data_IF_411619359083
#
_entry.id   IF_411619359083
#
_cell.length_a   1.000
_cell.length_b   1.000
_cell.length_c   1.000
_cell.angle_alpha   90.00
_cell.angle_beta   90.00
_cell.angle_gamma   90.00
#
_symmetry.space_group_name_H-M   'P 1'
#
loop_
_entity.id
_entity.type
_entity.pdbx_description
1 polymer ?
#
# COMPACT_ATOMS: atom_id res chain seq x y z
N UNK A 1 -5.51 45.57 22.43
CA UNK A 1 -5.68 45.16 21.17
C UNK A 1 -4.47 44.53 20.45
N UNK A 2 -4.07 43.36 19.73
CA UNK A 2 -3.02 43.02 19.22
C UNK A 2 -2.82 43.15 17.67
N UNK A 3 -1.22 43.93 17.42
CA UNK A 3 -0.68 43.73 16.31
C UNK A 3 0.08 42.88 15.43
N UNK A 4 -0.90 42.64 14.23
CA UNK A 4 -0.10 41.43 13.57
C UNK A 4 1.51 41.63 13.46
N UNK A 5 2.36 41.06 12.82
CA UNK A 5 3.79 41.23 12.41
C UNK A 5 4.39 39.79 12.00
N UNK A 6 4.30 40.16 10.40
CA UNK A 6 4.37 39.25 9.25
C UNK A 6 5.73 38.49 9.67
N UNK A 7 6.29 36.91 9.48
CA UNK A 7 7.55 37.00 9.66
C UNK A 7 7.86 37.03 8.41
N UNK A 8 9.41 37.61 8.83
CA UNK A 8 9.88 37.51 7.15
C UNK A 8 10.70 36.44 7.07
N UNK A 9 10.34 36.18 5.61
CA UNK A 9 10.68 35.19 4.66
C UNK A 9 10.17 34.26 4.90
N UNK A 10 9.10 34.18 4.86
CA UNK A 10 8.04 32.46 4.68
C UNK A 10 7.78 31.78 3.49
N UNK A 11 7.87 30.82 3.29
CA UNK A 11 7.23 29.78 2.32
C UNK A 11 6.13 30.20 2.05
N UNK A 12 4.67 30.58 2.73
CA UNK A 12 3.34 30.85 2.84
C UNK A 12 3.44 32.35 3.63
N UNK A 13 2.48 32.70 2.84
CA UNK A 13 2.44 34.41 2.84
C UNK A 13 1.41 34.93 3.68
N UNK A 14 0.86 34.59 4.90
CA UNK A 14 -0.11 34.23 6.05
C UNK A 14 1.03 34.32 7.01
N UNK A 15 1.91 33.70 7.60
CA UNK A 15 2.55 33.52 8.72
C UNK A 15 2.71 35.00 9.38
N UNK A 16 3.06 34.95 10.78
CA UNK A 16 2.45 35.84 11.50
C UNK A 16 2.39 35.78 12.70
N UNK A 17 3.39 36.41 13.51
CA UNK A 17 2.70 36.52 15.46
C UNK A 17 2.33 38.08 15.64
N UNK A 18 1.57 37.80 16.46
CA UNK A 18 0.66 39.14 17.37
C UNK A 18 0.96 39.33 18.52
N UNK A 19 1.08 40.50 18.59
CA UNK A 19 1.90 41.31 19.54
C UNK A 19 0.98 42.26 20.40
N UNK A 20 0.41 42.12 21.67
CA UNK A 20 0.20 43.72 22.37
C UNK A 20 0.41 45.34 21.67
N UNK A 21 -0.56 46.13 21.33
CA UNK A 21 -0.18 47.60 20.93
C UNK A 21 0.42 48.43 21.52
N UNK A 22 0.33 48.43 23.22
CA UNK A 22 1.11 49.12 24.15
C UNK A 22 2.78 49.01 23.76
N UNK A 23 3.14 50.28 24.11
CA UNK A 23 4.86 50.21 23.41
C UNK A 23 5.76 49.80 24.44
N UNK A 24 5.59 48.83 25.01
CA UNK A 24 6.39 48.52 26.06
C UNK A 24 6.87 46.61 25.75
N UNK A 25 5.62 46.02 24.68
CA UNK A 25 6.44 44.83 23.65
C UNK A 25 7.79 44.99 22.83
N UNK A 26 8.75 44.46 23.24
CA UNK A 26 9.57 44.16 21.71
C UNK A 26 8.98 43.96 20.53
N UNK A 27 9.24 44.58 19.64
CA UNK A 27 8.61 44.10 18.13
C UNK A 27 9.94 43.30 17.57
N UNK A 28 11.16 42.80 18.05
CA UNK A 28 11.66 41.56 17.80
C UNK A 28 11.29 40.41 18.46
N UNK A 29 10.38 40.35 19.55
CA UNK A 29 9.93 39.19 20.13
C UNK A 29 8.73 38.17 19.96
N UNK A 30 8.95 37.32 19.18
CA UNK A 30 7.70 36.82 19.05
C UNK A 30 6.54 36.18 20.05
N UNK A 31 7.13 36.81 21.80
CA UNK A 31 6.05 36.26 23.11
C UNK A 31 6.35 37.88 23.36
N UNK A 32 5.49 38.20 24.53
CA UNK A 32 5.24 39.03 25.23
C UNK A 32 4.78 38.63 26.43
N UNK A 33 5.13 39.15 27.26
CA UNK A 33 5.17 38.95 29.33
C UNK A 33 3.95 39.03 29.28
N UNK A 34 3.43 38.41 30.32
CA UNK A 34 1.37 38.39 30.40
C UNK A 34 1.29 39.56 31.65
N UNK A 35 1.94 39.32 32.07
CA UNK A 35 1.85 40.69 33.54
C UNK A 35 1.87 42.09 33.58
N UNK A 36 2.27 42.33 32.59
CA UNK A 36 2.53 44.26 32.03
C UNK A 36 1.14 44.23 31.61
N UNK A 37 0.13 43.25 31.14
CA UNK A 37 -0.93 43.51 30.03
C UNK A 37 -2.47 43.11 31.12
N UNK A 38 -2.46 42.17 32.23
CA UNK A 38 -3.52 41.67 33.22
C UNK A 38 -4.12 43.20 33.66
N UNK A 39 -5.52 42.53 33.40
CA UNK A 39 -6.55 43.42 33.37
C UNK A 39 -6.47 43.27 35.35
N UNK A 40 -6.84 44.63 36.10
CA UNK A 40 -6.94 44.16 37.60
C UNK A 40 -8.21 44.52 38.03
N UNK A 41 -8.79 43.15 38.86
CA UNK A 41 -10.41 42.92 39.50
C UNK A 41 -10.11 43.50 40.90
N UNK A 42 -10.39 44.53 41.51
CA UNK A 42 -11.09 44.73 42.91
C UNK A 42 -12.32 44.22 43.52
N UNK A 43 -12.65 43.52 42.88
CA UNK A 43 -14.02 42.52 43.51
C UNK A 43 -14.17 41.52 43.03
N UNK A 44 -13.71 40.70 42.28
CA UNK A 44 -13.54 39.69 41.98
C UNK A 44 -12.07 38.85 42.48
N UNK A 45 -12.50 37.21 42.60
CA UNK A 45 -10.88 36.49 42.98
C UNK A 45 -10.53 36.23 41.22
N UNK A 46 -11.08 36.25 40.49
CA UNK A 46 -10.47 36.16 38.90
C UNK A 46 -10.63 37.43 37.99
N UNK A 47 -10.08 37.88 37.15
CA UNK A 47 -9.91 38.87 36.03
C UNK A 47 -9.86 38.28 35.29
N UNK A 48 -10.48 38.93 34.30
CA UNK A 48 -10.10 38.59 32.74
C UNK A 48 -9.84 39.41 31.40
N UNK A 49 -8.68 38.72 31.19
CA UNK A 49 -7.79 40.12 29.79
C UNK A 49 -8.28 39.19 28.57
N UNK A 50 -8.41 40.64 27.65
CA UNK A 50 -9.08 39.95 26.25
C UNK A 50 -7.85 40.76 24.96
N UNK A 51 -7.18 39.57 24.34
CA UNK A 51 -6.46 39.90 23.54
C UNK A 51 -7.27 39.32 21.81
N UNK A 52 -7.52 40.60 20.99
CA UNK A 52 -8.54 40.79 19.73
C UNK A 52 -6.97 40.35 18.52
N UNK A 53 -7.25 39.61 17.63
CA UNK A 53 -6.72 39.18 17.01
C UNK A 53 -7.47 39.53 15.57
N UNK A 54 -6.71 39.31 14.25
CA UNK A 54 -7.44 39.36 12.91
C UNK A 54 -6.98 38.53 11.83
N UNK A 55 -7.43 37.29 11.83
CA UNK A 55 -6.68 36.45 10.65
C UNK A 55 -7.34 36.73 9.41
N UNK A 56 -6.11 37.23 8.60
CA UNK A 56 -6.42 38.21 7.27
C UNK A 56 -7.16 37.37 6.44
N UNK A 57 -7.90 37.91 5.39
CA UNK A 57 -8.17 37.23 4.52
C UNK A 57 -7.67 36.21 3.29
N UNK A 58 -7.76 35.39 2.86
CA UNK A 58 -7.03 34.09 2.26
C UNK A 58 -6.26 33.21 2.93
N UNK A 59 -6.60 33.31 4.39
CA UNK A 59 -5.56 32.46 5.24
C UNK A 59 -6.95 31.53 5.81
N UNK A 60 -8.15 31.17 5.73
CA UNK A 60 -8.47 30.17 5.93
C UNK A 60 -8.69 28.94 6.60
N UNK A 61 -7.38 28.74 5.33
CA UNK A 61 -6.31 27.33 6.04
C UNK A 61 -5.14 27.56 7.23
N UNK A 62 -5.07 29.00 7.77
CA UNK A 62 -3.62 28.54 8.26
C UNK A 62 -4.28 28.34 10.11
N UNK A 63 -3.25 27.92 10.52
CA UNK A 63 -2.99 27.67 12.34
C UNK A 63 -3.03 28.40 13.46
N UNK A 64 -3.97 28.94 13.88
CA UNK A 64 -3.77 29.75 14.96
C UNK A 64 -3.21 28.68 16.40
N UNK A 65 -1.39 29.18 16.36
CA UNK A 65 -0.99 28.55 17.84
C UNK A 65 -0.82 29.71 18.62
N UNK A 66 -1.46 29.28 20.00
CA UNK A 66 -0.85 29.65 21.40
C UNK A 66 -0.15 29.10 22.31
N UNK A 67 0.96 29.57 22.39
CA UNK A 67 1.56 29.01 23.58
C UNK A 67 1.38 30.12 24.68
N UNK A 68 1.62 29.26 25.82
CA UNK A 68 1.86 30.36 27.73
C UNK A 68 2.93 29.72 28.02
N UNK A 69 3.67 29.90 28.96
CA UNK A 69 4.79 29.17 30.15
C UNK A 69 5.03 30.53 31.33
N UNK A 70 5.18 29.66 31.77
CA UNK A 70 5.18 30.36 33.51
C UNK A 70 6.56 29.73 34.09
N UNK A 71 6.91 29.97 34.80
CA UNK A 71 7.74 29.64 35.54
C UNK A 71 7.25 29.28 36.80
N UNK A 72 5.88 29.48 37.09
CA UNK A 72 5.19 28.81 38.67
C UNK A 72 3.89 28.12 37.59
N UNK A 73 3.61 27.30 38.62
CA UNK A 73 2.06 27.03 38.61
C UNK A 73 0.54 27.45 37.78
N UNK A 74 0.88 27.16 36.48
CA UNK A 74 -0.12 28.45 36.09
C UNK A 74 -1.71 28.11 36.57
N UNK A 75 -2.48 28.82 37.11
CA UNK A 75 -3.64 29.14 37.23
C UNK A 75 -4.41 29.95 36.23
N UNK A 76 -4.11 29.42 35.16
CA UNK A 76 -5.06 30.28 34.08
C UNK A 76 -5.81 29.67 33.49
N UNK A 77 -6.73 29.95 32.77
CA UNK A 77 -7.90 29.39 31.99
C UNK A 77 -7.55 30.44 30.90
N UNK A 78 -7.73 29.49 29.28
CA UNK A 78 -7.67 30.27 28.28
C UNK A 78 -9.27 30.10 27.23
N UNK A 79 -9.72 31.29 26.85
CA UNK A 79 -10.96 30.76 26.33
C UNK A 79 -11.05 31.23 24.69
N UNK A 80 -11.80 31.04 23.65
CA UNK A 80 -11.44 31.87 22.58
C UNK A 80 -12.93 31.58 22.18
N UNK A 81 -13.23 32.53 21.21
CA UNK A 81 -14.31 32.48 19.80
C UNK A 81 -14.28 33.33 19.23
N UNK A 82 -14.89 33.31 18.04
CA UNK A 82 -14.75 33.91 17.01
C UNK A 82 -16.06 34.98 16.34
N UNK A 83 -16.05 36.13 16.56
CA UNK A 83 -16.48 37.13 16.36
C UNK A 83 -17.34 37.62 17.33
N UNK A 84 -16.82 37.45 18.40
CA UNK A 84 -17.18 37.71 19.94
C UNK A 84 -16.80 37.67 20.90
N UNK A 85 -16.55 38.29 22.08
CA UNK A 85 -16.45 37.99 23.52
C UNK A 85 -16.26 36.58 24.11
N UNK A 86 -15.15 35.57 24.53
CA UNK A 86 -15.65 34.67 25.54
C UNK A 86 -16.02 35.15 26.54
N UNK A 87 -16.47 34.25 27.30
CA UNK A 87 -17.32 33.99 28.74
C UNK A 87 -17.67 32.79 29.34
N UNK A 88 -17.69 32.28 31.25
CA UNK A 88 -17.60 31.06 31.35
C UNK A 88 -18.93 30.15 30.42
N UNK A 89 -19.95 31.06 29.92
CA UNK A 89 -21.11 30.38 29.42
C UNK A 89 -20.92 30.08 28.11
N UNK A 90 -20.16 31.13 27.58
CA UNK A 90 -19.94 31.01 25.87
C UNK A 90 -18.33 31.29 25.41
N UNK A 91 -18.17 30.42 24.84
CA UNK A 91 -16.97 29.86 23.88
C UNK A 91 -17.25 28.60 23.12
N UNK A 92 -16.13 28.67 21.97
CA UNK A 92 -15.83 28.01 21.14
C UNK A 92 -14.50 26.96 21.29
N UNK A 93 -13.67 27.42 21.66
CA UNK A 93 -12.07 26.74 22.57
C UNK A 93 -12.18 26.65 23.90
N UNK A 94 -11.89 26.19 24.58
CA UNK A 94 -11.21 26.18 26.16
C UNK A 94 -10.17 25.35 26.46
N UNK A 95 -9.24 26.06 27.06
CA UNK A 95 -8.43 24.97 27.36
C UNK A 95 -7.87 25.29 29.28
N UNK A 96 -7.87 24.73 30.01
CA UNK A 96 -7.09 24.73 31.21
C UNK A 96 -6.18 23.79 31.60
N UNK A 97 -5.45 23.90 32.77
CA UNK A 97 -4.55 22.69 33.58
C UNK A 97 -4.74 21.44 33.55
N UNK A 98 -6.51 21.44 33.58
CA UNK A 98 -6.81 20.13 33.75
C UNK A 98 -8.33 19.95 33.31
N UNK A 99 -8.48 20.80 32.15
CA UNK A 99 -9.77 20.30 31.48
C UNK A 99 -9.58 21.28 30.28
N UNK A 100 -9.56 20.63 28.93
CA UNK A 100 -10.27 21.31 28.00
C UNK A 100 -11.40 20.85 26.87
N UNK A 101 -11.35 21.53 25.66
CA UNK A 101 -12.45 21.55 25.08
C UNK A 101 -12.64 20.00 24.23
N UNK A 102 -13.08 18.82 24.59
CA UNK A 102 -12.82 17.84 23.96
C UNK A 102 -12.24 17.50 22.21
N UNK A 103 -11.17 17.09 22.76
CA UNK A 103 -10.42 17.01 21.65
C UNK A 103 -11.25 16.84 19.87
N UNK A 104 -11.04 17.77 19.44
CA UNK A 104 -11.68 17.93 18.47
C UNK A 104 -11.24 17.73 16.95
N UNK A 105 -10.90 17.50 15.89
CA UNK A 105 -9.89 17.71 14.98
C UNK A 105 -9.70 18.78 14.62
N UNK A 106 -10.40 19.63 15.63
CA UNK A 106 -9.86 21.82 15.04
C UNK A 106 -9.23 22.24 15.78
N UNK A 107 -9.13 21.33 17.29
CA UNK A 107 -8.34 21.57 18.28
C UNK A 107 -7.67 20.49 18.98
N UNK A 108 -6.54 21.03 19.05
CA UNK A 108 -5.01 20.36 19.76
C UNK A 108 -4.75 20.95 20.83
N UNK A 109 -4.65 20.02 22.12
CA UNK A 109 -3.75 20.36 23.53
C UNK A 109 -2.98 19.52 23.29
N UNK A 110 -1.68 19.82 23.13
CA UNK A 110 -0.49 19.10 23.17
C UNK A 110 -0.03 18.84 24.60
N UNK A 111 0.32 20.14 25.46
CA UNK A 111 1.49 20.13 26.40
C UNK A 111 0.49 20.56 27.43
N UNK A 112 -0.34 20.19 28.44
CA UNK A 112 -0.83 20.70 29.96
C UNK A 112 0.24 20.25 30.93
N UNK A 113 1.24 20.46 31.29
CA UNK A 113 2.02 20.58 32.50
C UNK A 113 2.07 21.57 33.70
N UNK A 114 2.00 21.31 34.49
CA UNK A 114 1.52 22.64 35.44
C UNK A 114 2.29 23.77 35.21
N UNK A 115 3.47 24.35 34.18
CA UNK A 115 3.61 25.31 33.65
C UNK A 115 3.24 25.45 32.39
N UNK A 116 3.33 24.88 31.66
CA UNK A 116 3.30 25.20 30.05
C UNK A 116 1.99 24.54 29.20
N UNK A 117 1.16 25.80 28.84
CA UNK A 117 -0.12 25.31 28.01
C UNK A 117 0.15 25.49 26.57
N UNK A 118 0.36 24.64 25.35
CA UNK A 118 0.40 24.62 24.10
C UNK A 118 -0.49 24.53 23.32
N UNK A 119 -1.55 25.26 23.43
CA UNK A 119 -2.34 25.16 22.10
C UNK A 119 -2.49 25.31 20.49
N UNK A 120 -3.05 24.47 19.49
CA UNK A 120 -3.61 24.55 18.72
C UNK A 120 -5.06 24.90 18.13
N UNK A 121 -5.39 25.69 17.18
CA UNK A 121 -6.71 25.73 16.75
C UNK A 121 -6.33 25.72 15.03
N UNK A 122 -6.81 24.96 14.33
CA UNK A 122 -6.50 24.40 12.86
C UNK A 122 -7.95 24.70 11.92
N UNK A 123 -7.22 25.50 10.96
CA UNK A 123 -8.42 25.69 9.67
C UNK A 123 -9.15 27.23 10.16
N UNK A 124 -8.35 27.72 10.89
CA UNK A 124 -8.71 28.89 11.55
C UNK A 124 -9.68 29.89 10.98
N UNK A 125 -11.04 30.22 10.63
CA UNK A 125 -11.72 31.32 10.13
C UNK A 125 -10.73 32.39 9.75
N UNK A 126 -11.17 32.94 8.77
CA UNK A 126 -10.90 34.78 8.73
C UNK A 126 -11.69 35.70 9.46
N UNK A 127 -11.24 36.90 9.65
CA UNK A 127 -11.98 37.97 10.49
C UNK A 127 -11.63 37.62 12.08
N UNK A 128 -12.19 37.92 12.76
CA UNK A 128 -11.54 38.61 14.19
C UNK A 128 -12.09 37.80 15.37
N UNK A 129 -10.76 37.42 15.99
CA UNK A 129 -11.09 36.58 17.12
C UNK A 129 -10.35 36.86 17.83
N UNK A 130 -11.02 36.64 19.33
CA UNK A 130 -11.14 36.70 20.60
C UNK A 130 -10.12 35.74 21.64
N UNK A 131 -9.28 35.98 22.31
CA UNK A 131 -8.93 34.99 23.11
C UNK A 131 -8.85 35.48 24.67
N UNK A 132 -9.67 35.38 25.56
CA UNK A 132 -10.16 35.94 27.11
C UNK A 132 -8.94 35.14 27.44
N UNK A 133 -8.16 35.61 28.06
CA UNK A 133 -7.40 34.61 29.86
C UNK A 133 -8.03 35.47 30.97
N UNK A 134 -8.27 34.30 31.33
CA UNK A 134 -8.77 34.03 32.97
C UNK A 134 -7.96 33.72 33.95
N UNK A 135 -7.66 35.10 34.63
CA UNK A 135 -6.26 34.34 36.06
C UNK A 135 -6.90 35.46 37.37
N UNK A 136 -5.77 35.04 38.31
CA UNK A 136 -6.29 35.29 39.69
C UNK A 136 -5.88 36.82 39.77
N UNK A 137 -6.76 37.45 40.67
CA UNK A 137 -6.39 38.37 40.90
C UNK A 137 -5.30 39.18 41.59
N UNK A 138 -5.07 38.15 42.53
CA UNK A 138 -3.16 38.24 42.85
C UNK A 138 -2.56 37.67 42.26
N UNK A 139 -2.17 37.89 41.10
CA UNK A 139 -0.96 37.50 40.34
C UNK A 139 0.61 37.63 41.65
N UNK A 140 0.78 36.49 42.04
CA UNK A 140 2.39 36.71 42.93
C UNK A 140 3.54 36.33 41.85
N UNK A 141 4.30 36.81 42.32
CA UNK A 141 5.53 37.20 41.40
C UNK A 141 5.88 36.19 40.40
N UNK A 142 4.98 36.09 39.40
CA UNK A 142 5.31 34.67 38.50
C UNK A 142 5.51 35.56 37.03
N UNK A 143 6.33 35.07 35.72
CA UNK A 143 6.66 35.83 34.81
C UNK A 143 6.19 34.52 33.45
N UNK A 144 5.40 35.34 33.33
CA UNK A 144 4.14 33.97 32.30
C UNK A 144 4.58 34.74 30.93
N UNK A 145 4.94 34.19 29.92
CA UNK A 145 5.22 34.84 28.47
C UNK A 145 3.90 33.84 27.74
N UNK A 146 3.22 34.85 26.87
CA UNK A 146 2.20 34.20 25.84
C UNK A 146 2.92 34.64 24.54
N UNK A 147 2.84 33.82 23.33
CA UNK A 147 2.92 33.57 22.19
C UNK A 147 1.64 33.75 21.15
N UNK A 148 1.50 34.30 20.80
CA UNK A 148 0.07 33.80 19.65
C UNK A 148 0.39 33.89 18.07
N UNK A 149 0.02 33.31 17.29
CA UNK A 149 0.99 32.80 16.12
C UNK A 149 -0.17 32.41 15.39
N UNK A 150 0.25 32.91 13.71
CA UNK A 150 -0.30 31.77 12.62
C UNK A 150 0.65 31.62 11.60
N UNK A 151 0.10 30.36 11.88
CA UNK A 151 1.47 29.34 10.94
C UNK A 151 0.54 28.42 10.08
N UNK A 152 1.42 27.91 9.31
CA UNK A 152 0.92 27.24 7.80
C UNK A 152 0.90 25.26 8.72
N UNK A 153 1.96 24.79 9.20
CA UNK A 153 1.58 23.62 9.05
C UNK A 153 2.57 23.52 10.59
N UNK A 154 1.56 22.70 11.87
CA UNK A 154 2.12 22.61 13.03
C UNK A 154 3.60 22.08 13.42
N UNK A 155 4.25 22.37 14.05
CA UNK A 155 6.17 22.21 14.46
C UNK A 155 6.59 21.74 12.76
N UNK A 156 6.28 21.94 11.58
CA UNK A 156 6.76 21.35 10.33
C UNK A 156 6.41 19.99 10.21
N UNK A 157 5.37 19.52 10.61
CA UNK A 157 4.23 18.12 10.88
C UNK A 157 5.27 17.34 11.65
N UNK A 158 5.62 18.01 12.95
CA UNK A 158 6.24 16.81 14.02
C UNK A 158 7.52 16.65 13.79
N UNK A 159 8.12 16.85 12.32
CA UNK A 159 9.72 16.34 11.98
C UNK A 159 9.58 14.99 11.13
N UNK A 160 7.78 14.67 11.00
CA UNK A 160 7.54 12.64 10.64
C UNK A 160 6.97 13.64 9.37
N UNK A 161 6.90 14.24 8.67
CA UNK A 161 6.62 14.55 7.50
C UNK A 161 6.82 16.08 6.56
N UNK A 162 6.20 16.40 5.87
CA UNK A 162 6.71 18.15 4.50
C UNK A 162 5.47 18.47 4.86
N UNK A 163 5.61 20.04 5.18
CA UNK A 163 4.66 20.89 5.40
C UNK A 163 4.19 21.45 3.92
N UNK A 164 3.32 21.25 3.44
CA UNK A 164 2.85 21.69 2.07
C UNK A 164 1.87 22.97 1.89
N UNK A 165 1.96 24.01 1.09
CA UNK A 165 0.99 25.03 1.10
C UNK A 165 0.65 25.07 -0.25
N UNK A 166 -0.91 25.22 -0.19
CA UNK A 166 -1.41 25.61 -1.71
C UNK A 166 -2.53 26.55 -1.30
N UNK A 167 -3.19 26.26 -2.99
CA UNK A 167 -4.26 27.36 -2.97
C UNK A 167 -5.60 27.01 -3.53
N UNK A 168 -6.50 27.04 -2.83
CA UNK A 168 -7.71 26.94 -3.58
C UNK A 168 -8.08 26.85 -4.75
N UNK A 169 -9.09 26.02 -5.63
CA UNK A 169 -9.32 26.58 -6.99
C UNK A 169 -10.15 28.05 -7.20
N UNK A 170 -10.36 28.80 -6.36
CA UNK A 170 -10.97 30.09 -6.60
C UNK A 170 -9.41 31.47 -6.70
N UNK A 171 -8.54 30.54 -6.74
CA UNK A 171 -7.28 31.38 -6.47
C UNK A 171 -7.12 32.14 -5.11
N UNK A 172 -8.10 32.42 -4.03
CA UNK A 172 -8.06 33.71 -3.21
C UNK A 172 -7.61 32.93 -1.71
N UNK A 173 -7.60 31.71 -1.14
CA UNK A 173 -7.66 30.78 -0.20
C UNK A 173 -6.01 30.25 -0.06
N UNK A 174 -5.07 30.70 0.93
CA UNK A 174 -4.21 29.87 0.88
C UNK A 174 -4.53 28.83 2.39
N UNK A 175 -3.97 27.30 2.12
CA UNK A 175 -4.17 26.48 3.17
C UNK A 175 -2.81 25.81 3.20
N UNK A 176 -2.59 25.18 4.01
CA UNK A 176 -1.21 24.40 4.57
C UNK A 176 -1.74 22.94 5.28
N UNK A 177 -0.96 21.42 4.75
CA UNK A 177 -1.20 20.52 5.01
C UNK A 177 -0.06 19.70 5.37
N UNK A 178 0.11 18.74 6.12
CA UNK A 178 1.04 17.60 6.10
C UNK A 178 0.87 16.57 5.05
N UNK A 179 2.01 16.49 4.33
CA UNK A 179 2.09 15.04 3.88
C UNK A 179 2.95 14.41 4.88
N UNK A 180 2.83 13.21 5.45
CA UNK A 180 3.55 12.63 6.66
C UNK A 180 4.20 11.76 5.69
N UNK A 181 5.22 10.90 6.55
CA UNK A 181 6.13 9.88 5.97
C UNK A 181 4.95 8.47 6.08
N UNK A 182 5.32 7.47 6.10
CA UNK A 182 4.50 6.29 5.41
C UNK A 182 3.89 5.78 6.75
N UNK A 183 4.79 5.93 8.37
CA UNK A 183 4.94 5.02 9.32
C UNK A 183 3.94 6.20 9.75
N UNK A 184 3.90 7.37 9.93
CA UNK A 184 3.41 8.25 10.52
C UNK A 184 1.47 9.01 10.09
N UNK A 185 0.61 9.41 10.69
CA UNK A 185 -0.62 9.21 9.93
C UNK A 185 -1.15 10.81 11.08
N UNK A 186 -2.38 11.25 10.83
CA UNK A 186 -3.18 12.22 11.76
C UNK A 186 -2.96 13.31 10.52
N UNK A 187 -3.19 14.84 11.29
CA UNK A 187 -3.65 15.92 10.74
C UNK A 187 -1.73 16.38 10.39
N UNK A 188 -1.06 16.43 11.21
CA UNK A 188 -0.04 16.78 11.65
C UNK A 188 1.43 15.46 11.96
N UNK A 189 0.98 14.25 11.41
CA UNK A 189 1.48 13.06 11.51
C UNK A 189 1.93 12.86 12.94
N UNK A 190 1.28 13.43 13.98
CA UNK A 190 1.37 12.53 14.98
C UNK A 190 1.09 10.99 15.44
N UNK A 191 0.04 10.18 14.44
CA UNK A 191 -0.31 9.34 14.83
C UNK A 191 0.66 8.31 14.24
N UNK A 192 1.62 7.41 15.54
CA UNK A 192 2.13 6.29 14.46
C UNK A 192 1.27 4.84 14.26
N UNK A 193 1.38 4.94 12.95
CA UNK A 193 0.20 3.69 12.10
C UNK A 193 1.05 2.89 11.88
N UNK A 194 2.29 2.38 11.97
CA UNK A 194 3.13 1.35 12.27
C UNK A 194 4.54 1.59 13.29
N UNK A 195 4.83 0.77 13.97
CA UNK A 195 5.77 0.86 14.40
C UNK A 195 7.12 0.38 13.73
N UNK A 196 8.68 1.20 13.79
CA UNK A 196 9.78 0.49 13.03
C UNK A 196 9.95 -1.14 13.02
N UNK A 197 9.43 -1.68 14.29
CA UNK A 197 9.51 -2.84 14.17
C UNK A 197 8.21 -4.07 13.64
N UNK A 198 7.38 -3.51 13.49
CA UNK A 198 6.41 -4.14 12.53
C UNK A 198 6.47 -3.65 11.31
N UNK A 199 7.04 -2.26 10.58
CA UNK A 199 7.52 -1.90 9.40
C UNK A 199 8.61 -2.98 8.72
N UNK A 200 9.27 -2.97 9.63
CA UNK A 200 10.19 -4.87 9.02
C UNK A 200 10.01 -5.94 8.95
N UNK A 201 9.18 -6.22 9.68
CA UNK A 201 8.00 -7.40 9.75
C UNK A 201 7.06 -7.77 8.31
N UNK A 202 6.17 -7.01 8.21
CA UNK A 202 5.26 -6.81 6.80
C UNK A 202 6.50 -6.44 5.50
N UNK A 203 7.60 -5.73 6.05
CA UNK A 203 8.70 -5.86 4.51
C UNK A 203 9.09 -7.21 4.44
N UNK A 204 9.63 -7.65 5.16
CA UNK A 204 9.63 -9.05 5.05
C UNK A 204 9.15 -10.52 4.52
N UNK A 205 7.69 -10.51 5.23
CA UNK A 205 6.70 -10.94 5.02
C UNK A 205 6.26 -11.41 3.25
N UNK A 206 6.32 -9.73 3.12
CA UNK A 206 6.07 -9.44 1.54
C UNK A 206 6.77 -10.23 0.26
N UNK A 207 7.76 -9.39 0.79
CA UNK A 207 9.51 -9.46 0.19
C UNK A 207 9.81 -10.84 0.32
N UNK A 208 10.08 -11.70 1.09
CA UNK A 208 10.38 -12.88 1.41
C UNK A 208 9.38 -14.19 1.07
N UNK A 209 7.88 -14.00 0.78
CA UNK A 209 6.67 -14.55 0.43
C UNK A 209 6.65 -15.14 -1.53
N UNK A 210 7.48 -13.65 -1.94
CA UNK A 210 7.62 -14.09 -3.08
C UNK A 210 8.83 -15.18 -3.39
N UNK A 211 9.34 -15.72 -2.57
CA UNK A 211 10.75 -16.34 -2.85
C UNK A 211 10.15 -18.11 -3.29
N UNK A 212 8.55 -18.09 -2.95
CA UNK A 212 7.98 -19.44 -3.18
C UNK A 212 7.94 -19.46 -4.55
N UNK A 213 7.97 -18.55 -5.47
CA UNK A 213 8.31 -18.54 -7.27
C UNK A 213 9.38 -19.76 -7.47
N UNK A 214 10.70 -19.65 -6.73
CA UNK A 214 11.45 -20.59 -7.11
C UNK A 214 11.48 -21.89 -7.34
N UNK A 215 10.08 -22.38 -6.32
CA UNK A 215 9.45 -23.96 -6.31
C UNK A 215 8.99 -23.98 -7.75
N UNK A 216 8.43 -23.83 -8.25
CA UNK A 216 8.01 -24.03 -9.89
C UNK A 216 8.68 -23.29 -10.66
N UNK A 217 9.47 -22.78 -10.57
CA UNK A 217 10.84 -22.20 -11.91
C UNK A 217 11.82 -23.06 -11.63
N UNK A 218 12.59 -23.38 -10.68
CA UNK A 218 13.44 -24.60 -10.28
C UNK A 218 12.47 -25.86 -10.78
N UNK A 219 11.25 -26.25 -10.83
CA UNK A 219 10.88 -27.90 -11.81
C UNK A 219 10.62 -27.32 -12.56
N UNK A 220 10.20 -26.44 -13.50
CA UNK A 220 9.79 -26.09 -14.62
C UNK A 220 11.00 -25.82 -15.73
N UNK A 221 12.51 -25.45 -14.83
CA UNK A 221 14.06 -25.69 -15.41
C UNK A 221 14.64 -27.17 -15.25
N UNK A 222 14.14 -28.02 -14.21
CA UNK A 222 14.65 -29.46 -14.40
C UNK A 222 13.75 -30.20 -15.70
N UNK A 223 12.62 -29.47 -16.16
CA UNK A 223 11.76 -30.47 -17.18
C UNK A 223 11.95 -29.82 -18.60
N UNK A 224 13.31 -28.60 -18.60
CA UNK A 224 13.15 -28.59 -19.63
C UNK A 224 11.94 -27.03 -20.07
N UNK A 225 11.07 -26.86 -19.55
CA UNK A 225 10.40 -25.56 -19.82
C UNK A 225 9.97 -24.42 -19.61
N UNK A 226 11.02 -24.48 -20.71
CA UNK A 226 11.72 -22.61 -20.66
C UNK A 226 11.13 -21.05 -20.11
N UNK A 227 9.78 -21.66 -21.48
CA UNK A 227 8.58 -20.36 -20.85
C UNK A 227 8.47 -19.91 -19.82
N UNK A 228 8.18 -21.50 -19.04
CA UNK A 228 7.39 -21.49 -17.68
C UNK A 228 8.29 -20.92 -16.52
N UNK A 229 9.76 -21.44 -16.59
CA UNK A 229 10.67 -20.71 -16.37
C UNK A 229 11.27 -19.57 -16.27
N UNK A 230 10.46 -18.76 -17.41
CA UNK A 230 10.94 -17.34 -17.31
C UNK A 230 10.03 -16.79 -16.72
N UNK A 231 9.24 -17.25 -16.98
CA UNK A 231 7.30 -16.74 -16.24
C UNK A 231 7.50 -16.63 -14.98
N UNK A 232 7.52 -17.41 -13.92
CA UNK A 232 8.25 -18.02 -13.16
C UNK A 232 9.03 -16.66 -11.83
N UNK A 233 10.24 -17.14 -12.47
CA UNK A 233 11.32 -15.94 -12.13
C UNK A 233 10.90 -14.63 -12.14
N UNK A 234 10.28 -14.71 -13.88
CA UNK A 234 10.12 -13.42 -13.63
C UNK A 234 8.84 -12.56 -12.73
N UNK A 235 7.79 -13.54 -12.57
CA UNK A 235 6.83 -13.47 -12.16
C UNK A 235 7.45 -12.76 -10.01
N UNK A 236 8.16 -13.84 -9.32
CA UNK A 236 8.71 -13.40 -8.41
C UNK A 236 9.72 -12.67 -7.71
N UNK A 237 10.83 -12.10 -9.11
CA UNK A 237 11.41 -10.97 -9.05
C UNK A 237 10.78 -10.02 -9.02
N UNK A 238 9.72 -9.50 -10.00
CA UNK A 238 9.00 -8.70 -10.40
C UNK A 238 8.33 -8.11 -8.91
N UNK A 239 7.39 -8.94 -8.64
CA UNK A 239 6.77 -9.24 -7.35
C UNK A 239 7.08 -8.71 -5.81
N UNK A 240 8.07 -9.37 -6.07
CA UNK A 240 9.36 -9.00 -5.03
C UNK A 240 9.82 -7.30 -4.59
N UNK A 241 10.38 -6.86 -6.28
CA UNK A 241 10.58 -5.25 -6.08
C UNK A 241 9.34 -4.48 -5.99
N UNK A 242 7.98 -5.05 -6.51
CA UNK A 242 6.89 -4.71 -6.03
C UNK A 242 6.89 -4.21 -4.96
N UNK A 243 6.73 -5.04 -3.73
CA UNK A 243 6.74 -4.71 -2.27
C UNK A 243 7.45 -4.46 -1.84
N UNK A 244 8.81 -4.54 -2.36
CA UNK A 244 9.98 -3.72 -1.76
C UNK A 244 9.81 -2.38 -2.12
N UNK A 245 8.84 -1.78 -3.24
CA UNK A 245 8.35 -0.67 -3.02
C UNK A 245 7.66 -0.29 -2.33
N UNK A 246 6.36 -1.32 -2.61
CA UNK A 246 5.23 -0.57 -1.50
C UNK A 246 5.50 -0.60 -0.56
N UNK A 247 6.20 -1.17 0.58
CA UNK A 247 6.43 -0.83 1.67
C UNK A 247 7.69 0.35 2.07
N UNK A 248 7.81 0.56 1.05
CA UNK A 248 8.96 1.83 1.04
C UNK A 248 10.30 2.22 1.29
N UNK A 249 11.31 1.10 1.23
CA UNK A 249 12.49 0.33 1.15
C UNK A 249 12.97 1.17 -0.13
N UNK A 250 13.23 0.50 -1.33
CA UNK A 250 13.28 0.56 -2.37
C UNK A 250 12.54 0.92 -3.61
N UNK A 251 12.48 1.74 -4.62
CA UNK A 251 11.93 1.69 -6.02
C UNK A 251 12.65 1.67 -7.02
N UNK A 252 12.86 0.44 -8.12
CA UNK A 252 13.76 0.37 -9.09
C UNK A 252 13.41 1.12 -10.68
N UNK A 253 11.89 1.12 -10.43
CA UNK A 253 10.77 1.46 -11.44
C UNK A 253 9.77 2.08 -10.83
N UNK A 254 8.94 2.79 -11.40
CA UNK A 254 7.88 3.57 -11.09
C UNK A 254 6.90 2.04 -10.55
N UNK A 255 6.60 2.76 -9.26
CA UNK A 255 5.00 2.00 -8.83
C UNK A 255 4.19 1.60 -9.65
N UNK A 256 3.79 2.11 -10.30
CA UNK A 256 3.09 1.80 -11.95
C UNK A 256 3.28 0.73 -12.38
N UNK A 257 4.59 0.44 -12.55
CA UNK A 257 4.98 -0.16 -13.50
C UNK A 257 5.33 -1.50 -12.63
N UNK A 258 5.99 -1.14 -11.73
CA UNK A 258 5.87 -2.73 -11.08
C UNK A 258 4.56 -3.63 -10.58
N UNK A 259 3.55 -2.39 -10.12
CA UNK A 259 2.67 -2.60 -10.03
C UNK A 259 2.12 -3.65 -11.20
N UNK A 260 1.66 -3.00 -12.32
CA UNK A 260 1.48 -3.66 -13.19
C UNK A 260 2.38 -5.26 -13.98
N UNK A 261 3.36 -5.21 -13.31
CA UNK A 261 3.92 -6.55 -13.67
C UNK A 261 3.79 -7.58 -12.69
N UNK A 262 3.62 -7.54 -11.29
CA UNK A 262 2.94 -7.96 -10.35
C UNK A 262 1.83 -8.62 -10.61
N UNK A 263 1.04 -8.21 -10.89
CA UNK A 263 -0.70 -8.59 -11.40
C UNK A 263 -0.20 -9.23 -12.86
N UNK A 264 0.12 -8.83 -13.34
CA UNK A 264 0.43 -9.58 -15.10
C UNK A 264 0.98 -10.73 -15.04
N UNK A 265 1.91 -11.03 -14.57
CA UNK A 265 2.75 -11.71 -14.36
C UNK A 265 2.25 -13.02 -13.37
N UNK A 266 1.81 -12.65 -12.74
CA UNK A 266 1.06 -13.61 -11.07
C UNK A 266 -0.17 -14.24 -12.33
N UNK A 267 -1.35 -13.47 -13.07
CA UNK A 267 -1.77 -13.73 -14.00
C UNK A 267 -1.56 -15.04 -15.08
N UNK A 268 -0.56 -14.73 -15.45
CA UNK A 268 0.26 -15.71 -16.60
C UNK A 268 0.93 -16.70 -15.88
N UNK A 269 1.08 -16.92 -14.82
CA UNK A 269 1.90 -17.69 -14.17
C UNK A 269 0.10 -18.74 -13.60
N UNK A 270 -0.28 -17.98 -12.61
CA UNK A 270 -1.68 -19.26 -13.05
C UNK A 270 -1.86 -19.96 -14.24
N UNK A 271 -2.28 -19.19 -15.26
CA UNK A 271 -3.36 -19.30 -16.54
C UNK A 271 -1.91 -20.53 -17.17
N UNK A 272 -0.94 -19.99 -17.39
CA UNK A 272 0.12 -20.47 -17.64
C UNK A 272 0.52 -21.92 -17.39
N UNK A 273 0.74 -22.41 -16.61
CA UNK A 273 0.41 -23.67 -15.35
C UNK A 273 -0.65 -24.20 -15.84
N UNK A 274 -1.71 -24.34 -16.39
CA UNK A 274 -3.03 -24.91 -16.62
C UNK A 274 -2.84 -25.28 -18.59
N UNK A 275 -2.04 -24.43 -19.10
CA UNK A 275 -2.07 -24.46 -20.22
C UNK A 275 -1.17 -25.52 -20.93
N UNK A 276 0.07 -25.23 -19.86
CA UNK A 276 1.30 -26.23 -19.86
C UNK A 276 0.67 -27.54 -19.81
N UNK A 277 -0.27 -28.33 -18.85
CA UNK A 277 -0.23 -28.83 -18.50
C UNK A 277 -1.83 -29.68 -19.51
N UNK A 278 -2.42 -29.04 -20.41
CA UNK A 278 -3.45 -29.02 -21.10
C UNK A 278 -2.87 -30.25 -22.73
N UNK A 279 -3.48 -31.56 -22.84
CA UNK A 279 -3.33 -32.02 -23.66
C UNK A 279 -3.59 -31.43 -25.05
N UNK A 280 -2.89 -30.49 -25.38
CA UNK A 280 -3.42 -29.98 -26.73
C UNK A 280 -1.58 -29.87 -27.71
N UNK A 281 -1.78 -30.07 -28.66
CA UNK A 281 -0.82 -29.75 -29.17
C UNK A 281 0.28 -28.64 -29.15
N UNK A 282 1.79 -28.01 -29.71
CA UNK A 282 2.17 -27.54 -29.05
C UNK A 282 2.19 -26.20 -29.72
N UNK A 283 1.35 -25.96 -31.05
CA UNK A 283 1.16 -24.98 -31.48
C UNK A 283 -0.13 -23.86 -31.09
N UNK A 284 -1.18 -25.08 -30.77
CA UNK A 284 -1.97 -24.56 -29.64
C UNK A 284 -1.33 -24.18 -28.37
N UNK A 285 -1.14 -24.91 -27.75
CA UNK A 285 -0.44 -24.06 -26.38
C UNK A 285 0.14 -22.64 -26.53
N UNK A 286 1.31 -22.80 -27.81
CA UNK A 286 1.88 -21.39 -28.00
C UNK A 286 0.71 -19.90 -28.27
N UNK A 287 -0.24 -20.49 -29.10
CA UNK A 287 -1.39 -19.33 -29.76
C UNK A 287 -1.90 -19.52 -28.39
N UNK A 288 -2.76 -20.42 -26.92
CA UNK A 288 -3.16 -19.86 -26.22
C UNK A 288 -2.20 -19.18 -25.17
N UNK A 289 -0.76 -19.34 -24.92
CA UNK A 289 -0.36 -18.55 -24.66
C UNK A 289 -0.09 -16.71 -24.91
N UNK A 290 0.18 -16.87 -26.28
CA UNK A 290 -0.24 -15.51 -26.98
C UNK A 290 -1.08 -14.81 -26.63
N UNK A 291 -2.40 -15.06 -26.78
CA UNK A 291 -3.86 -14.53 -26.23
C UNK A 291 -4.12 -14.38 -25.04
N UNK A 292 -3.94 -15.18 -24.38
CA UNK A 292 -3.72 -15.22 -22.75
C UNK A 292 -2.87 -13.70 -22.11
N UNK A 293 -1.62 -14.15 -22.73
CA UNK A 293 -0.81 -12.29 -22.74
C UNK A 293 -1.06 -11.71 -22.77
N UNK A 294 -1.83 -11.08 -23.71
CA UNK A 294 -2.56 -10.13 -24.16
C UNK A 294 -3.62 -9.71 -23.99
N UNK A 295 -4.74 -10.41 -23.20
CA UNK A 295 -5.91 -10.17 -22.39
C UNK A 295 -5.00 -10.04 -21.23
N UNK A 296 -4.63 -10.62 -20.33
CA UNK A 296 -4.36 -10.53 -19.39
C UNK A 296 -3.21 -9.12 -19.30
N UNK A 297 -2.48 -8.67 -19.57
CA UNK A 297 -1.74 -7.70 -20.19
C UNK A 297 -2.91 -6.47 -20.10
N UNK A 298 -3.93 -6.57 -20.93
CA UNK A 298 -5.31 -5.11 -20.54
C UNK A 298 -5.60 -5.49 -19.52
N UNK A 299 -5.89 -6.74 -18.75
CA UNK A 299 -6.31 -6.39 -17.57
C UNK A 299 -5.79 -6.02 -16.02
N UNK A 300 -4.82 -6.00 -16.68
CA UNK A 300 -3.75 -5.79 -15.57
C UNK A 300 -3.32 -3.85 -15.89
N UNK A 301 -3.52 -3.73 -17.11
CA UNK A 301 -3.46 -2.06 -17.30
C UNK A 301 -4.70 -1.28 -17.09
N UNK A 302 -5.87 -2.01 -17.30
CA UNK A 302 -7.11 -1.11 -17.12
C UNK A 302 -7.58 -0.83 -15.73
N UNK A 303 -7.25 -1.74 -14.73
CA UNK A 303 -7.21 -1.62 -13.50
C UNK A 303 -6.76 -2.98 -12.60
N UNK A 304 -5.24 -3.52 -12.48
CA UNK A 304 -5.07 -4.33 -11.98
C UNK A 304 -5.50 -5.16 -10.33
N UNK A 305 -6.17 -4.12 -9.76
CA UNK A 305 -6.83 -4.18 -8.30
C UNK A 305 -8.39 -4.04 -7.98
N UNK A 306 -8.69 -4.08 -9.68
CA UNK A 306 -10.20 -4.16 -9.91
C UNK A 306 -10.79 -5.87 -9.80
N UNK A 307 -11.37 -6.09 -8.54
CA UNK A 307 -11.82 -7.59 -7.83
C UNK A 307 -12.45 -7.99 -9.57
N UNK A 308 -13.51 -7.65 -10.05
CA UNK A 308 -13.97 -8.11 -11.70
C UNK A 308 -12.95 -8.30 -12.90
N UNK A 309 -11.93 -7.35 -12.72
CA UNK A 309 -10.82 -8.15 -13.22
C UNK A 309 -9.91 -9.32 -13.04
N UNK A 310 -10.09 -9.53 -11.42
CA UNK A 310 -9.50 -10.83 -10.86
C UNK A 310 -10.76 -11.82 -11.19
N UNK A 311 -11.92 -11.62 -10.89
CA UNK A 311 -12.72 -12.63 -11.40
C UNK A 311 -12.78 -13.16 -12.76
N UNK A 312 -12.52 -12.20 -13.49
CA UNK A 312 -12.37 -12.76 -15.03
C UNK A 312 -11.39 -13.59 -15.30
N UNK A 313 -10.23 -13.49 -14.59
CA UNK A 313 -8.85 -14.02 -14.49
C UNK A 313 -9.04 -15.39 -14.64
N UNK A 314 -9.93 -15.60 -13.06
CA UNK A 314 -10.41 -16.55 -12.42
C UNK A 314 -11.35 -17.57 -13.21
N UNK A 315 -12.33 -16.59 -13.84
CA UNK A 315 -13.29 -17.58 -14.77
C UNK A 315 -12.52 -18.07 -15.94
N UNK A 316 -10.82 -17.40 -16.72
CA UNK A 316 -10.66 -17.74 -17.88
C UNK A 316 -9.69 -18.92 -17.49
N UNK A 317 -9.06 -19.29 -16.27
CA UNK A 317 -8.49 -20.22 -16.13
C UNK A 317 -9.16 -21.26 -15.49
N UNK A 318 -10.40 -21.36 -14.89
CA UNK A 318 -11.79 -21.82 -14.77
C UNK A 318 -11.93 -22.87 -16.21
N UNK A 319 -12.23 -21.93 -16.92
CA UNK A 319 -12.74 -22.14 -18.22
C UNK A 319 -11.51 -23.16 -19.13
N UNK A 320 -10.39 -22.73 -19.05
CA UNK A 320 -9.38 -23.49 -19.54
C UNK A 320 -9.27 -24.99 -18.97
N UNK A 321 -9.51 -24.87 -17.55
CA UNK A 321 -9.71 -26.34 -17.14
C UNK A 321 -10.71 -26.84 -17.44
N UNK A 322 -11.60 -26.35 -17.75
CA UNK A 322 -13.17 -27.16 -17.96
C UNK A 322 -12.89 -27.51 -19.50
N UNK A 323 -12.17 -27.17 -20.35
CA UNK A 323 -12.22 -27.25 -21.73
C UNK A 323 -10.84 -28.14 -21.96
N UNK A 324 -9.49 -27.96 -21.20
CA UNK A 324 -8.73 -29.28 -20.89
C UNK A 324 -9.30 -30.21 -20.72
N UNK A 325 -9.93 -30.50 -19.81
CA UNK A 325 -10.99 -31.27 -19.41
C UNK A 325 -12.02 -32.13 -20.37
N UNK A 326 -12.91 -31.64 -21.19
CA UNK A 326 -13.49 -31.68 -21.84
C UNK A 326 -12.38 -32.40 -23.37
N UNK A 327 -11.62 -31.67 -23.46
CA UNK A 327 -10.76 -32.39 -24.68
C UNK A 327 -10.21 -33.61 -24.22
N UNK A 328 -9.59 -33.96 -22.88
CA UNK A 328 -9.23 -35.14 -22.46
C UNK A 328 -10.80 -36.48 -22.64
N UNK A 329 -12.05 -35.45 -22.24
CA UNK A 329 -12.78 -36.65 -22.54
C UNK A 329 -13.79 -36.95 -23.86
N UNK A 330 -13.57 -36.13 -24.67
CA UNK A 330 -13.33 -36.19 -25.89
C UNK A 330 -12.35 -37.14 -26.86
N UNK A 331 -11.07 -36.95 -26.66
CA UNK A 331 -9.87 -38.15 -26.55
C UNK A 331 -10.52 -39.53 -26.57
N UNK A 332 -10.69 -39.50 -25.04
CA UNK A 332 -11.35 -40.65 -24.81
C UNK A 332 -12.33 -41.60 -25.51
N UNK A 333 -13.60 -40.81 -25.77
CA UNK A 333 -14.31 -40.88 -26.75
C UNK A 333 -14.42 -41.65 -27.84
N UNK A 334 -13.20 -40.62 -28.76
CA UNK A 334 -12.75 -41.44 -29.91
C UNK A 334 -11.89 -42.28 -29.64
N UNK A 335 -11.08 -42.52 -29.22
CA UNK A 335 -10.05 -43.69 -29.03
C UNK A 335 -11.01 -45.01 -28.69
N UNK A 336 -12.48 -45.01 -28.18
CA UNK A 336 -13.71 -45.90 -28.17
C UNK A 336 -14.22 -46.26 -29.11
N UNK A 337 -14.80 -44.93 -30.23
CA UNK A 337 -15.62 -44.65 -30.96
C UNK A 337 -14.71 -45.01 -32.80
N UNK A 338 -13.25 -45.41 -32.71
CA UNK A 338 -12.99 -45.67 -33.86
C UNK A 338 -11.63 -46.43 -33.26
N UNK A 339 -11.65 -47.73 -32.82
CA UNK A 339 -10.16 -48.83 -33.44
C UNK A 339 -10.57 -49.24 -34.75
N UNK A 340 -8.51 -49.18 -35.31
CA UNK A 340 -8.54 -48.98 -36.51
C UNK A 340 -8.75 -50.48 -36.77
N UNK A 341 -9.78 -51.51 -37.10
CA UNK A 341 -10.63 -52.60 -37.84
C UNK A 341 -12.22 -51.73 -38.17
N UNK A 342 -12.00 -51.21 -39.37
CA UNK A 342 -13.57 -51.22 -39.78
C UNK A 342 -14.17 -52.34 -40.07
N UNK A 343 -14.74 -53.30 -39.25
CA UNK A 343 -15.75 -54.28 -39.58
C UNK A 343 -17.25 -53.71 -40.13
N UNK A 344 -17.80 -53.56 -40.72
CA UNK A 344 -18.85 -53.47 -40.85
C UNK A 344 -19.89 -53.60 -40.72
N UNK A 345 -20.43 -54.32 -39.44
CA UNK A 345 -21.73 -54.67 -38.62
C UNK A 345 -21.49 -54.54 -37.39
N UNK A 346 -21.78 -53.85 -36.72
CA UNK A 346 -21.90 -53.45 -35.24
C UNK A 346 -23.00 -52.42 -35.00
N UNK A 347 -23.94 -52.90 -33.93
CA UNK A 347 -24.73 -51.58 -33.65
C UNK A 347 -23.99 -50.88 -33.16
N UNK A 348 -24.22 -49.73 -32.97
CA UNK A 348 -23.95 -48.42 -32.28
C UNK A 348 -24.26 -48.37 -30.66
N UNK A 349 -23.95 -49.68 -29.81
CA UNK A 349 -24.51 -49.01 -28.19
C UNK A 349 -23.43 -48.15 -27.25
N UNK A 350 -23.87 -46.55 -27.08
CA UNK A 350 -23.61 -45.65 -26.56
C UNK A 350 -22.57 -46.33 -25.43
N UNK A 351 -21.75 -45.91 -25.36
CA UNK A 351 -20.68 -46.46 -23.71
C UNK A 351 -21.85 -46.31 -22.67
N UNK A 352 -21.85 -46.72 -21.60
CA UNK A 352 -22.44 -46.02 -19.98
C UNK A 352 -21.93 -45.08 -19.79
N UNK A 353 -22.16 -44.09 -19.16
CA UNK A 353 -21.47 -42.80 -18.64
C UNK A 353 -20.26 -43.55 -17.72
N UNK A 354 -20.94 -44.21 -16.83
CA UNK A 354 -19.66 -45.06 -15.95
C UNK A 354 -18.52 -45.49 -16.84
N UNK A 355 -18.59 -46.14 -18.01
CA UNK A 355 -17.49 -47.00 -18.83
C UNK A 355 -16.53 -45.65 -19.17
N UNK A 356 -17.18 -44.59 -19.68
CA UNK A 356 -16.47 -43.59 -20.01
C UNK A 356 -15.71 -43.09 -19.02
N UNK A 357 -16.18 -42.63 -17.48
CA UNK A 357 -15.73 -42.01 -16.66
C UNK A 357 -14.12 -43.17 -16.02
N UNK A 358 -14.58 -44.57 -16.00
CA UNK A 358 -14.10 -45.19 -15.82
C UNK A 358 -12.65 -44.79 -16.31
N UNK A 359 -12.64 -44.64 -18.11
CA UNK A 359 -11.72 -44.36 -19.24
C UNK A 359 -10.87 -43.32 -18.80
N UNK A 360 -11.19 -42.01 -18.73
CA UNK A 360 -11.38 -41.04 -18.46
C UNK A 360 -10.09 -41.30 -17.15
N UNK A 361 -10.47 -41.91 -16.08
CA UNK A 361 -10.41 -41.71 -14.86
C UNK A 361 -8.67 -42.59 -15.08
N UNK A 362 -8.76 -43.90 -16.05
CA UNK A 362 -7.40 -44.41 -16.37
C UNK A 362 -6.01 -43.73 -16.88
N UNK A 363 -6.80 -42.71 -17.71
CA UNK A 363 -5.78 -41.92 -18.53
C UNK A 363 -5.74 -40.85 -17.59
N UNK A 364 -6.23 -40.06 -17.06
CA UNK A 364 -5.26 -39.19 -15.57
C UNK A 364 -4.85 -39.72 -15.09
N UNK A 365 -5.43 -41.39 -14.19
CA UNK A 365 -4.32 -41.62 -13.67
C UNK A 365 -3.04 -42.66 -14.23
N UNK A 366 -3.15 -42.18 -15.20
CA UNK A 366 -1.46 -42.62 -16.14
C UNK A 366 -0.64 -41.36 -16.77
N UNK A 367 -1.29 -39.94 -16.18
CA UNK A 367 -0.80 -39.02 -16.30
C UNK A 367 -0.58 -38.13 -15.24
N UNK A 368 -1.10 -38.29 -14.41
CA UNK A 368 -1.01 -37.61 -13.09
C UNK A 368 -0.53 -38.38 -11.75
N UNK A 369 0.04 -37.65 -11.18
CA UNK A 369 -0.25 -37.97 -9.72
C UNK A 369 -0.87 -37.38 -8.70
N UNK A 370 -2.05 -38.28 -8.42
CA UNK A 370 -3.19 -37.77 -7.44
C UNK A 370 -2.86 -37.00 -6.53
N UNK A 371 -1.70 -37.28 -5.69
CA UNK A 371 -1.70 -36.49 -4.54
C UNK A 371 -1.51 -35.29 -4.61
N UNK A 372 -0.24 -35.19 -5.40
CA UNK A 372 0.03 -33.81 -5.80
C UNK A 372 -0.71 -33.05 -6.81
N UNK A 373 -1.79 -33.22 -7.33
CA UNK A 373 -2.95 -32.63 -8.24
C UNK A 373 -3.54 -32.20 -6.39
N UNK A 374 -4.28 -33.16 -5.65
CA UNK A 374 -5.24 -32.95 -4.78
C UNK A 374 -4.21 -31.72 -3.87
N UNK A 375 -3.08 -31.37 -3.86
CA UNK A 375 -2.28 -30.77 -3.26
C UNK A 375 -2.58 -29.42 -3.79
N UNK A 376 -2.03 -30.04 -4.92
CA UNK A 376 -1.89 -28.26 -6.10
C UNK A 376 -3.33 -27.63 -5.96
N UNK A 377 -4.86 -28.55 -5.58
CA UNK A 377 -5.85 -27.33 -5.91
C UNK A 377 -5.76 -27.13 -4.22
N UNK A 378 -5.93 -27.75 -3.52
CA UNK A 378 -6.05 -27.45 -1.79
C UNK A 378 -5.55 -26.29 -1.59
N UNK A 379 -4.02 -25.82 -2.36
CA UNK A 379 -3.54 -24.56 -2.00
C UNK A 379 -3.83 -23.62 -3.29
N UNK A 380 -4.72 -23.99 -4.29
CA UNK A 380 -4.89 -22.77 -5.01
C UNK A 380 -5.96 -22.33 -4.06
N UNK A 381 -6.81 -23.30 -3.49
CA UNK A 381 -8.05 -22.74 -2.96
C UNK A 381 -7.62 -22.07 -1.59
N UNK A 382 -6.70 -22.64 -1.03
CA UNK A 382 -5.83 -21.37 -0.02
C UNK A 382 -5.43 -19.82 -0.24
N UNK A 383 -4.84 -19.94 -1.67
CA UNK A 383 -4.83 -19.00 -2.17
C UNK A 383 -5.82 -17.60 -2.44
N UNK A 384 -7.26 -18.42 -3.40
CA UNK A 384 -8.21 -17.57 -3.28
C UNK A 384 -9.22 -17.23 -2.22
N UNK A 385 -8.80 -17.95 -0.78
CA UNK A 385 -9.64 -17.44 0.06
C UNK A 385 -8.69 -16.57 0.75
N UNK A 386 -7.51 -16.92 0.60
CA UNK A 386 -6.10 -15.79 0.96
C UNK A 386 -7.14 -14.17 0.43
N UNK A 387 -7.12 -13.91 -0.67
CA UNK A 387 -7.65 -12.80 -1.25
C UNK A 387 -8.96 -12.29 -0.93
N UNK A 388 -9.70 -13.39 -0.18
CA UNK A 388 -10.81 -13.08 0.27
C UNK A 388 -11.20 -12.66 1.43
N UNK A 389 -10.42 -12.75 2.09
CA UNK A 389 -9.89 -12.69 3.43
C UNK A 389 -8.56 -11.16 3.61
N UNK A 390 -8.50 -10.73 3.12
CA UNK A 390 -7.61 -9.60 3.00
C UNK A 390 -8.35 -8.43 3.12
N UNK A 391 -7.69 -7.66 3.81
CA UNK A 391 -8.28 -6.12 4.44
C UNK A 391 -6.98 -5.08 4.54
N UNK A 392 -7.34 -3.81 4.46
CA UNK A 392 -6.14 -3.00 4.83
C UNK A 392 -5.29 -2.92 5.93
N UNK A 393 -6.22 -3.65 7.30
CA UNK A 393 -5.00 -3.79 8.27
C UNK A 393 -4.12 -5.09 8.13
N UNK A 394 -4.74 -6.07 7.36
CA UNK A 394 -4.59 -7.36 7.76
C UNK A 394 -3.62 -7.62 6.14
N UNK A 395 -3.46 -6.82 5.32
CA UNK A 395 -3.10 -7.10 3.93
C UNK A 395 -1.81 -7.48 4.00
N UNK A 396 -0.88 -7.26 5.01
CA UNK A 396 1.04 -7.92 4.26
C UNK A 396 0.94 -9.24 4.99
N UNK A 397 -0.45 -9.63 5.79
CA UNK A 397 -0.31 -11.14 6.19
C UNK A 397 -1.04 -11.93 4.53
N UNK A 398 -2.28 -11.64 4.55
CA UNK A 398 -3.06 -12.20 3.66
C UNK A 398 -2.83 -12.15 2.44
N UNK A 399 -1.99 -11.42 1.86
CA UNK A 399 -1.16 -11.67 0.33
C UNK A 399 -0.12 -11.98 0.51
N UNK A 400 0.98 -11.98 1.51
CA UNK A 400 2.34 -12.72 1.62
C UNK A 400 1.74 -14.28 1.53
N UNK A 401 0.52 -14.81 2.28
CA UNK A 401 0.20 -15.93 2.31
C UNK A 401 -0.24 -16.01 0.94
N UNK A 402 -1.37 -15.18 0.35
CA UNK A 402 -1.25 -15.87 -1.43
C UNK A 402 -0.23 -15.68 -2.31
N UNK A 403 0.77 -15.30 -1.79
CA UNK A 403 1.86 -15.62 -2.95
C UNK A 403 2.33 -17.10 -2.74
N UNK A 404 2.65 -17.11 -1.48
CA UNK A 404 3.32 -18.73 -0.85
C UNK A 404 2.82 -19.83 -1.36
N UNK A 405 1.23 -19.55 -1.33
CA UNK A 405 0.37 -20.78 -1.85
C UNK A 405 -0.50 -20.67 -3.33
N UNK A 406 -0.01 -19.75 -4.30
CA UNK A 406 -0.17 -19.87 -5.50
C UNK A 406 0.80 -20.30 -6.04
N UNK A 407 2.03 -20.29 -5.82
CA UNK A 407 3.26 -20.51 -6.13
C UNK A 407 3.43 -21.99 -5.50
N UNK A 408 3.29 -22.32 -4.77
CA UNK A 408 3.15 -23.59 -4.12
C UNK A 408 1.91 -24.43 -4.77
N UNK A 409 0.93 -23.75 -4.92
CA UNK A 409 -0.01 -24.70 -5.97
C UNK A 409 0.51 -24.92 -7.34
N UNK A 410 1.13 -24.01 -8.13
CA UNK A 410 1.61 -24.49 -9.44
C UNK A 410 3.17 -25.17 -9.50
N UNK A 411 3.89 -25.27 -8.26
CA UNK A 411 4.61 -26.43 -8.31
C UNK A 411 4.11 -28.17 -7.54
N UNK A 412 3.11 -28.02 -7.34
CA UNK A 412 2.70 -29.29 -6.97
C UNK A 412 1.93 -29.47 -8.36
N UNK A 413 1.12 -28.60 -9.03
CA UNK A 413 0.82 -28.72 -10.52
C UNK A 413 2.06 -29.36 -11.37
N UNK A 414 3.28 -28.38 -11.38
CA UNK A 414 3.73 -29.33 -12.31
C UNK A 414 4.49 -30.55 -11.71
N UNK A 415 4.49 -30.92 -10.60
CA UNK A 415 5.22 -32.07 -10.29
C UNK A 415 4.26 -33.36 -10.38
N UNK A 416 2.66 -32.81 -10.45
CA UNK A 416 1.82 -33.58 -10.75
C UNK A 416 1.35 -34.83 -12.21
N UNK A 417 2.90 -34.37 -13.04
CA UNK A 417 2.71 -34.42 -14.48
C UNK A 417 4.12 -35.74 -13.99
N UNK A 418 3.10 -37.06 -14.76
CA UNK A 418 4.40 -38.07 -14.90
C UNK A 418 4.87 -37.47 -16.30
N UNK A 419 6.37 -37.39 -15.81
CA UNK A 419 7.17 -37.25 -17.57
C UNK A 419 7.18 -38.50 -17.91
N UNK A 420 6.41 -38.75 -19.79
CA UNK A 420 6.64 -39.04 -20.45
C UNK A 420 7.69 -39.62 -20.84
N UNK A 421 8.33 -40.61 -20.21
CA UNK A 421 9.28 -41.39 -21.19
C UNK A 421 8.98 -41.72 -22.54
N UNK A 422 8.97 -40.48 -23.65
CA UNK A 422 8.39 -41.06 -24.82
C UNK A 422 9.53 -40.33 -26.00
N UNK A 423 10.30 -39.72 -25.75
CA UNK A 423 11.40 -39.16 -26.10
C UNK A 423 12.48 -39.10 -26.15
N UNK A 424 13.06 -40.29 -25.40
CA UNK A 424 14.50 -40.90 -25.30
C UNK A 424 14.05 -42.00 -26.46
N UNK A 425 14.43 -41.37 -27.51
CA UNK A 425 14.94 -42.05 -28.59
C UNK A 425 16.72 -41.59 -28.60
N UNK A 426 17.17 -42.07 -28.35
CA UNK A 426 18.97 -42.23 -28.04
C UNK A 426 19.08 -40.80 -29.48
N UNK A 427 19.23 -40.15 -28.49
CA UNK A 427 19.92 -38.68 -29.35
C UNK A 427 21.27 -39.32 -30.16
N UNK A 428 21.88 -39.69 -31.61
CA UNK A 428 22.91 -39.96 -31.91
C UNK A 428 23.74 -39.00 -31.38
N UNK A 429 25.05 -39.62 -30.63
CA UNK A 429 26.36 -39.80 -30.93
C UNK A 429 26.81 -38.07 -31.40
N UNK A 430 27.04 -37.01 -30.45
CA UNK A 430 27.36 -35.80 -30.74
C UNK A 430 29.52 -36.04 -30.84
N UNK A 431 29.39 -36.28 -31.82
CA UNK A 431 31.15 -36.23 -32.42
C UNK A 431 31.35 -34.70 -32.11
N UNK A 432 32.11 -34.51 -30.71
CA UNK A 432 32.79 -33.01 -30.73
C UNK A 432 33.65 -33.32 -31.66
N UNK A 433 33.89 -31.99 -32.39
CA UNK A 433 34.87 -31.05 -33.17
C UNK A 433 36.03 -31.54 -32.80
N UNK A 434 36.68 -32.98 -33.55
CA UNK A 434 38.53 -32.53 -33.36
C UNK A 434 39.22 -31.80 -34.66
N UNK A 435 39.65 -30.66 -34.51
CA UNK A 435 39.70 -29.66 -34.99
C UNK A 435 41.37 -29.70 -34.27
N UNK A 436 42.45 -30.08 -34.84
CA UNK A 436 43.73 -29.86 -34.49
C UNK A 436 44.91 -30.33 -35.61
N UNK A 437 45.37 -29.49 -36.29
CA UNK A 437 46.84 -30.02 -36.43
C UNK A 437 47.68 -30.71 -37.77
N UNK A 438 47.63 -29.70 -39.21
CA UNK A 438 49.10 -29.87 -40.20
C UNK A 438 48.83 -30.92 -41.05
N UNK A 439 48.84 -30.98 -42.19
CA UNK A 439 49.30 -31.72 -43.40
C UNK A 439 50.85 -32.69 -43.43
N UNK A 440 51.05 -33.82 -44.03
CA UNK A 440 52.62 -34.03 -43.97
C UNK A 440 52.40 -34.95 -45.11
N UNK A 441 52.67 -34.80 -46.58
CA UNK A 441 53.11 -35.71 -47.81
C UNK A 441 53.30 -37.05 -47.31
N UNK A 442 52.59 -37.98 -48.66
CA UNK A 442 53.18 -38.90 -49.20
C UNK A 442 54.64 -38.77 -49.64
N UNK A 443 55.41 -40.01 -49.81
CA UNK A 443 55.66 -40.54 -50.56
C UNK A 443 55.23 -42.28 -50.94
N UNK A 444 55.41 -42.29 -52.27
CA UNK A 444 55.57 -43.48 -52.88
C UNK A 444 56.49 -44.87 -52.68
N UNK A 445 56.00 -46.08 -53.05
CA UNK A 445 57.23 -47.05 -53.56
C UNK A 445 57.44 -47.82 -52.74
N UNK A 446 57.54 -49.41 -52.60
CA UNK A 446 57.56 -50.31 -53.09
C UNK A 446 56.63 -51.26 -52.63
#
# INVERSE_FOLDING_TARGET
>A
MTMRVPKRSPSVPFESYYVPTDGTASLEDSHFYLEQFLSNSSHEQFAWTYFFLDVPQGSAGALIHVQLKSDKDLNYELYSKYGGLPSNDTWDYYASRTSSSNGSVFFSLQNSTDSDMDLSIFYAKEGTWCFGVKHPSDTANSQTYMSISLQGCHRNCNQKGVCHSSVDESGLTFYSFCTCDRDHGGFDCSDELVSPNGHIWQSVFLIASNGAAILPAFWALRQKAFAEWILYTSSGISSALYHSCDVGTWCILSFRVLQFLDFWLSFMAVVGTFIYMATIDEVSKRAMHTAVFILTALLAATGATRSANIGIVIAIGSVGLLMGWLLEFSTARRFICWPSRINLNMPQSWPSLRTLFQITLEMVNKRFRWIFLLLGFMTLSFAAISWKLESNNNYWIWHSIWHITIYTSSFFFLCSMRVSTRNSSPESNYELTRQDSMPRSEPRET
#
